data_IF_226057723856
#
_entry.id   IF_226057723856
#
_cell.length_a   1.000
_cell.length_b   1.000
_cell.length_c   1.000
_cell.angle_alpha   90.00
_cell.angle_beta   90.00
_cell.angle_gamma   90.00
#
_symmetry.space_group_name_H-M   'P 1'
#
loop_
_entity.id
_entity.type
_entity.pdbx_description
1 polymer ?
#
# COMPACT_ATOMS: atom_id res chain seq x y z
N UNK A 1 -0.89 -19.55 -5.94
CA UNK A 1 -1.20 -18.14 -5.53
C UNK A 1 -0.64 -17.72 -6.64
N UNK A 2 -0.53 -16.35 -7.16
CA UNK A 2 -0.10 -15.65 -7.72
C UNK A 2 1.04 -14.48 -6.71
N UNK A 3 1.85 -13.59 -7.05
CA UNK A 3 2.39 -12.54 -6.34
C UNK A 3 1.96 -11.17 -6.58
N UNK A 4 1.92 -10.38 -5.86
CA UNK A 4 1.54 -9.25 -5.91
C UNK A 4 2.47 -8.42 -6.84
N UNK A 5 1.86 -7.94 -8.47
CA UNK A 5 2.49 -7.50 -9.47
C UNK A 5 2.32 -5.69 -9.93
N UNK A 6 1.35 -5.17 -8.88
CA UNK A 6 0.98 -3.78 -8.82
C UNK A 6 0.69 -3.09 -7.45
N UNK A 7 1.54 -1.70 -7.42
CA UNK A 7 1.65 -1.33 -6.23
C UNK A 7 0.98 0.13 -6.32
N UNK A 8 -0.07 0.30 -5.58
CA UNK A 8 -0.54 1.31 -6.00
C UNK A 8 -0.29 2.50 -4.40
N UNK A 9 0.51 3.56 -4.48
CA UNK A 9 0.78 4.39 -3.59
C UNK A 9 -0.33 5.18 -3.07
N UNK A 10 -1.18 5.23 -2.07
CA UNK A 10 -2.10 6.10 -1.80
C UNK A 10 -1.36 7.70 -0.75
N UNK A 11 -1.10 8.93 -1.20
CA UNK A 11 -0.40 9.61 -0.33
C UNK A 11 -0.55 11.13 -1.23
N UNK A 12 -0.60 12.41 -0.27
CA UNK A 12 -1.16 13.12 -0.84
C UNK A 12 0.15 13.99 -1.57
N UNK A 13 1.24 13.12 -1.16
CA UNK A 13 2.72 13.14 -2.54
C UNK A 13 2.79 12.24 -3.10
N UNK A 14 3.51 13.10 -4.32
CA UNK A 14 3.80 11.91 -5.01
C UNK A 14 4.66 10.84 -4.57
N UNK A 15 5.35 9.48 -4.44
CA UNK A 15 6.21 8.68 -4.34
C UNK A 15 7.99 8.91 -4.88
N UNK A 16 8.93 8.59 -3.99
CA UNK A 16 10.09 8.85 -4.28
C UNK A 16 10.44 8.52 -5.44
N UNK A 17 11.04 9.22 -6.21
CA UNK A 17 11.39 8.45 -7.67
C UNK A 17 11.95 7.38 -7.43
N UNK A 18 12.93 7.20 -6.60
CA UNK A 18 13.96 5.78 -6.60
C UNK A 18 13.22 5.04 -6.16
N UNK A 19 12.40 4.55 -4.76
CA UNK A 19 11.65 3.70 -4.79
C UNK A 19 11.06 3.57 -5.94
N UNK A 20 10.29 4.49 -6.61
CA UNK A 20 9.45 3.78 -7.93
C UNK A 20 10.17 2.98 -8.98
N UNK A 21 11.31 3.74 -8.61
CA UNK A 21 12.40 2.82 -10.01
C UNK A 21 12.84 1.36 -9.32
N UNK A 22 13.02 1.60 -7.96
CA UNK A 22 13.17 0.28 -7.07
C UNK A 22 12.06 -0.88 -7.69
N UNK A 23 11.38 -0.54 -7.46
CA UNK A 23 10.05 -1.64 -7.59
C UNK A 23 9.65 -2.10 -9.00
N UNK A 24 9.70 -0.86 -9.59
CA UNK A 24 10.01 -0.92 -11.47
C UNK A 24 11.01 -2.33 -11.50
N UNK A 25 12.61 -2.11 -11.15
CA UNK A 25 13.35 -3.14 -11.57
C UNK A 25 12.98 -4.55 -11.26
N UNK A 26 12.11 -4.60 -10.04
CA UNK A 26 11.93 -5.60 -9.71
C UNK A 26 10.81 -6.62 -10.28
N UNK A 27 10.00 -5.89 -11.56
CA UNK A 27 8.42 -5.97 -12.25
C UNK A 27 7.52 -5.82 -11.58
N UNK A 28 7.53 -4.52 -10.78
CA UNK A 28 6.11 -4.29 -10.24
C UNK A 28 5.54 -2.95 -11.15
N UNK A 29 4.70 -2.87 -11.17
CA UNK A 29 4.33 -1.87 -11.72
C UNK A 29 3.43 -0.78 -10.39
N UNK A 30 3.82 0.45 -10.75
CA UNK A 30 3.53 1.55 -9.60
C UNK A 30 3.03 2.52 -9.66
N UNK A 31 2.05 2.57 -9.22
CA UNK A 31 0.42 3.42 -9.55
C UNK A 31 0.67 4.45 -8.11
N UNK A 32 0.70 5.64 -8.63
CA UNK A 32 -0.13 6.75 -7.02
C UNK A 32 -1.73 7.46 -7.40
N UNK A 33 -2.24 7.34 -6.49
CA UNK A 33 -3.23 7.97 -5.98
C UNK A 33 -3.13 9.27 -4.96
N UNK A 34 -3.36 9.99 -5.24
CA UNK A 34 -3.53 11.11 -4.36
C UNK A 34 -4.75 11.30 -3.26
N UNK A 35 -5.27 10.26 -3.34
CA UNK A 35 -6.88 10.16 -2.58
C UNK A 35 -7.33 8.71 -2.30
N UNK A 36 -8.23 8.87 -1.48
CA UNK A 36 -8.84 7.20 -1.58
C UNK A 36 -9.92 6.77 -2.56
N UNK A 37 -10.59 8.33 -3.26
CA UNK A 37 -11.43 8.09 -4.29
C UNK A 37 -10.43 7.67 -5.38
N UNK A 38 -9.74 8.12 -5.69
CA UNK A 38 -8.64 8.02 -6.55
C UNK A 38 -8.25 6.10 -6.32
N UNK A 39 -7.78 5.85 -5.46
CA UNK A 39 -7.37 4.82 -5.10
C UNK A 39 -8.20 3.76 -5.29
N UNK A 40 -9.72 3.61 -4.68
CA UNK A 40 -10.47 2.90 -5.36
C UNK A 40 -10.94 2.71 -6.37
N UNK A 41 -10.74 4.16 -7.36
CA UNK A 41 -11.22 3.66 -8.86
C UNK A 41 -9.98 2.93 -9.33
N UNK A 42 -8.90 2.99 -9.49
CA UNK A 42 -7.57 2.06 -9.58
C UNK A 42 -7.59 0.85 -8.98
N UNK A 43 -8.14 0.62 -8.38
CA UNK A 43 -8.27 -0.73 -7.70
C UNK A 43 -9.43 -1.51 -8.15
N UNK A 44 -10.75 -0.89 -8.63
CA UNK A 44 -11.69 -0.93 -9.16
C UNK A 44 -11.33 -1.63 -11.00
N UNK A 45 -10.86 -0.64 -11.14
CA UNK A 45 -10.03 -0.62 -12.85
C UNK A 45 -8.89 -2.77 -12.99
N UNK A 46 -8.17 -2.30 -11.89
CA UNK A 46 -6.87 -3.57 -12.33
C UNK A 46 -7.44 -5.01 -11.72
N UNK A 47 -7.13 -5.27 -12.77
CA UNK A 47 -7.55 -6.87 -12.92
C UNK A 47 -6.35 -7.71 -12.19
N UNK A 48 -5.18 -7.17 -12.20
CA UNK A 48 -3.75 -7.99 -11.51
C UNK A 48 -4.05 -7.60 -10.29
N UNK A 49 -2.75 -8.73 -9.15
CA UNK A 49 -2.39 -8.66 -8.17
C UNK A 49 -2.33 -7.37 -7.62
N UNK A 50 -2.87 -6.51 -6.75
CA UNK A 50 -2.48 -5.40 -6.56
C UNK A 50 -2.09 -5.06 -5.07
N UNK A 51 -1.13 -4.58 -4.71
CA UNK A 51 -0.86 -4.22 -3.16
C UNK A 51 -1.74 -2.87 -2.60
N UNK A 52 -1.90 -2.37 -2.16
CA UNK A 52 -2.17 -0.62 -1.02
C UNK A 52 -1.06 -0.40 -0.19
N UNK A 53 0.06 0.78 -0.73
CA UNK A 53 0.73 1.40 0.39
C UNK A 53 0.52 2.61 0.77
N UNK A 54 0.24 3.12 1.84
CA UNK A 54 -0.96 4.24 2.09
C UNK A 54 -0.49 4.94 3.52
N UNK A 55 -0.15 6.15 3.44
CA UNK A 55 -0.01 7.45 4.47
C UNK A 55 -1.11 6.88 5.36
N UNK A 56 -1.06 7.39 6.36
CA UNK A 56 -2.29 7.41 7.53
C UNK A 56 -2.87 8.30 7.43
N UNK A 57 -2.58 9.68 7.18
CA UNK A 57 -2.74 10.85 6.66
C UNK A 57 -3.33 10.80 5.67
N UNK A 58 -4.26 11.00 4.54
CA UNK A 58 -5.11 11.27 3.25
C UNK A 58 -5.97 12.88 3.04
N UNK A 59 -5.58 13.37 1.94
CA UNK A 59 -6.37 14.58 1.39
C UNK A 59 -8.03 14.51 1.91
N UNK A 60 -8.27 13.35 2.02
CA UNK A 60 -10.06 13.05 1.81
C UNK A 60 -10.22 12.13 2.88
N UNK A 61 -9.72 11.34 3.81
CA UNK A 61 -9.56 10.78 5.16
C UNK A 61 -8.57 10.14 5.66
N UNK A 62 -8.60 9.14 6.70
CA UNK A 62 -7.44 8.76 7.18
C UNK A 62 -7.66 7.28 6.14
N UNK A 63 -6.46 6.47 6.84
CA UNK A 63 -6.34 5.20 6.64
C UNK A 63 -7.23 4.08 6.98
N UNK A 64 -8.03 4.58 8.01
CA UNK A 64 -9.28 3.53 8.83
C UNK A 64 -10.23 4.04 6.97
N UNK A 65 -10.94 4.74 7.00
CA UNK A 65 -11.73 5.77 5.55
C UNK A 65 -11.19 4.25 4.62
N UNK A 66 -9.73 4.74 4.01
CA UNK A 66 -9.44 3.96 2.95
C UNK A 66 -9.41 2.17 3.24
N UNK A 67 -9.32 1.41 4.39
CA UNK A 67 -9.29 0.34 4.36
C UNK A 67 -10.89 -0.03 4.07
N UNK A 68 -11.67 0.32 5.04
CA UNK A 68 -12.98 0.06 4.36
C UNK A 68 -13.77 0.30 3.18
N UNK A 69 -13.29 1.34 2.57
CA UNK A 69 -13.42 1.43 0.90
C UNK A 69 -12.82 0.03 0.49
N UNK A 70 -11.07 -0.13 0.52
CA UNK A 70 -10.71 -1.29 -0.17
C UNK A 70 -11.80 -2.63 0.03
N UNK A 71 -11.82 -2.99 1.35
CA UNK A 71 -12.74 -4.10 1.72
C UNK A 71 -13.82 -4.33 1.02
N UNK A 72 -14.39 -2.61 0.93
CA UNK A 72 -15.66 -2.92 -0.49
C UNK A 72 -15.16 -3.52 -1.61
N UNK A 73 -14.36 -2.98 -1.85
CA UNK A 73 -13.74 -3.74 -3.12
C UNK A 73 -13.53 -5.25 -3.27
N UNK A 74 -12.69 -5.14 -2.56
CA UNK A 74 -11.94 -6.79 -1.94
C UNK A 74 -11.19 -7.25 -1.04
N UNK A 75 -11.38 -7.98 -0.55
CA UNK A 75 -11.26 -8.68 0.66
C UNK A 75 -9.77 -9.40 0.94
N UNK A 76 -9.42 -9.41 -0.12
CA UNK A 76 -8.09 -9.84 0.12
C UNK A 76 -6.61 -9.43 -0.56
N UNK A 77 -7.10 -7.81 -0.85
CA UNK A 77 -5.69 -6.89 -1.38
C UNK A 77 -5.35 -6.65 0.09
N UNK A 78 -3.78 -6.82 -0.04
CA UNK A 78 -2.91 -6.33 1.38
C UNK A 78 -2.88 -4.82 1.33
N UNK A 79 -2.81 -4.81 2.39
CA UNK A 79 -2.68 -3.29 2.35
C UNK A 79 -1.68 -3.00 3.61
N UNK A 80 -0.65 -1.88 3.55
CA UNK A 80 0.02 -1.79 4.19
C UNK A 80 0.29 -0.38 4.54
N UNK A 81 0.46 0.26 5.80
CA UNK A 81 0.56 1.64 6.51
C UNK A 81 2.31 2.05 6.28
N UNK A 82 2.25 3.05 5.95
CA UNK A 82 3.57 3.82 6.05
C UNK A 82 3.15 5.03 7.64
N UNK A 83 4.30 5.13 8.25
CA UNK A 83 4.18 5.67 9.75
C UNK A 83 5.42 6.19 9.74
N UNK A 84 5.62 7.75 10.05
CA UNK A 84 6.84 8.56 10.22
C UNK A 84 6.89 8.24 11.69
N UNK A 85 6.10 7.12 12.67
CA UNK A 85 6.52 6.83 13.88
C UNK A 85 5.28 5.84 14.16
N UNK A 86 6.05 4.86 15.38
CA UNK A 86 4.87 3.63 15.44
C UNK A 86 4.86 4.32 17.12
N UNK A 87 3.34 3.87 17.25
CA UNK A 87 3.07 4.27 18.75
C UNK A 87 1.97 2.58 18.77
N UNK A 88 2.11 2.06 20.40
CA UNK A 88 0.78 0.84 20.17
C UNK A 88 -0.32 0.98 19.58
N UNK A 89 -0.76 2.08 20.46
CA UNK A 89 -2.51 2.43 19.83
C UNK A 89 -2.39 1.72 17.94
N UNK A 90 -1.27 2.52 17.27
CA UNK A 90 -1.38 2.29 15.95
C UNK A 90 -1.39 0.84 15.45
N UNK A 91 -0.72 0.09 16.30
CA UNK A 91 -0.65 -1.21 16.06
C UNK A 91 -1.75 -1.82 16.31
N UNK A 92 -2.68 -1.73 17.45
CA UNK A 92 -3.56 -2.48 17.80
C UNK A 92 -4.99 -1.82 17.01
N UNK A 93 -4.76 -0.76 16.53
CA UNK A 93 -5.66 -0.02 15.56
C UNK A 93 -5.55 -1.04 14.55
N UNK A 94 -4.46 -0.91 14.05
CA UNK A 94 -3.94 -1.66 12.25
C UNK A 94 -4.49 -3.24 12.68
N UNK A 95 -3.80 -4.16 13.71
CA UNK A 95 -4.36 -5.40 13.45
C UNK A 95 -5.72 -5.85 13.45
N UNK A 96 -6.65 -4.96 14.50
CA UNK A 96 -8.38 -4.55 14.30
C UNK A 96 -8.94 -4.78 13.14
N UNK A 97 -7.90 -4.15 11.94
CA UNK A 97 -8.48 -3.27 10.88
C UNK A 97 -8.06 -4.28 10.03
N UNK A 98 -7.36 -5.45 9.82
CA UNK A 98 -6.89 -6.40 8.76
C UNK A 98 -5.91 -6.25 8.11
N UNK A 99 -4.71 -4.62 8.04
CA UNK A 99 -3.70 -4.54 7.10
C UNK A 99 -3.01 -5.57 7.57
N UNK A 100 -1.89 -5.78 6.46
CA UNK A 100 -0.86 -6.48 6.49
C UNK A 100 0.34 -6.21 7.18
N UNK A 101 0.49 -4.87 7.25
CA UNK A 101 1.59 -4.91 8.13
C UNK A 101 1.74 -2.93 7.77
N UNK A 102 2.72 -2.13 8.88
CA UNK A 102 2.88 -1.28 9.26
C UNK A 102 4.43 -0.94 8.89
N UNK A 103 4.90 0.03 8.23
CA UNK A 103 6.50 0.23 7.76
C UNK A 103 6.82 1.58 8.42
N UNK A 104 8.09 2.04 9.27
CA UNK A 104 8.46 3.21 9.17
C UNK A 104 8.90 3.56 8.46
N UNK A 105 8.68 4.94 8.02
CA UNK A 105 9.69 5.69 6.93
C UNK A 105 10.84 6.31 7.56
N UNK A 106 12.09 5.85 6.28
CA UNK A 106 11.70 6.00 4.91
C UNK A 106 11.29 4.34 4.18
N UNK A 107 10.96 4.71 3.56
CA UNK A 107 10.25 3.14 3.05
C UNK A 107 11.50 3.00 2.04
N UNK A 108 11.34 1.35 2.19
CA UNK A 108 12.63 0.61 1.18
C UNK A 108 11.63 -0.41 0.60
N UNK A 109 12.08 -0.44 -0.79
CA UNK A 109 11.80 -1.50 -1.74
C UNK A 109 11.76 -2.67 -1.40
N UNK A 110 12.85 -3.19 -0.98
CA UNK A 110 13.21 -4.64 -0.59
C UNK A 110 12.02 -4.76 0.50
N UNK A 111 11.99 -4.03 1.83
CA UNK A 111 10.55 -4.44 2.95
C UNK A 111 9.33 -4.47 2.29
N UNK A 112 8.96 -3.78 1.22
CA UNK A 112 7.92 -3.94 0.76
C UNK A 112 7.67 -5.05 0.29
N UNK A 113 8.79 -5.66 -0.70
CA UNK A 113 8.63 -6.65 -1.07
C UNK A 113 8.73 -8.14 -0.56
N UNK A 114 9.39 -7.77 1.11
CA UNK A 114 9.44 -8.51 1.97
C UNK A 114 7.91 -9.19 2.55
N UNK A 115 7.18 -7.85 2.82
CA UNK A 115 5.56 -7.92 3.65
C UNK A 115 4.89 -8.61 2.83
N UNK A 116 4.89 -8.25 1.04
CA UNK A 116 4.21 -8.84 0.43
C UNK A 116 4.77 -10.07 -0.15
N UNK A 117 5.40 -10.79 0.48
CA UNK A 117 5.70 -12.24 -0.17
C UNK A 117 6.35 -11.77 -1.69
N UNK A 118 7.09 -11.09 -2.47
CA UNK A 118 6.86 -10.51 -3.26
C UNK A 118 8.59 -11.26 -3.86
N UNK A 119 8.55 -12.63 -4.76
CA UNK A 119 9.60 -12.88 -4.92
C UNK A 119 10.74 -12.14 -6.12
N UNK A 120 11.58 -11.78 -5.63
CA UNK A 120 12.45 -10.60 -6.20
C UNK A 120 13.69 -11.12 -7.44
N UNK A 121 13.30 -11.91 -8.01
CA UNK A 121 13.62 -12.74 -9.44
C UNK A 121 15.49 -13.54 -8.70
N UNK A 122 14.85 -14.36 -8.11
CA UNK A 122 16.37 -15.68 -7.98
C UNK A 122 16.04 -16.76 -9.01
#
# INVERSE_FOLDING_TARGET
>A
MQPVNTIVFVSGRKPEAKIEQDLQRRGLKVEWANSIKVATDLLASESERTAIVADLALPDGNWTDLVEHIRCISSSTPIVLVSSSSTAELWWDALDSDVEDIVLAPLSASRLCEILGHSTGL
#
